data_IF_001938009222
#
_entry.id   IF_001938009222
#
_cell.length_a   1.000
_cell.length_b   1.000
_cell.length_c   1.000
_cell.angle_alpha   90.00
_cell.angle_beta   90.00
_cell.angle_gamma   90.00
#
_symmetry.space_group_name_H-M   'P 1'
#
loop_
_entity.id
_entity.type
_entity.pdbx_description
1 polymer ?
#
# COMPACT_ATOMS: atom_id res chain seq x y z
N UNK A 1 -17.45 -3.71 -29.89
CA UNK A 1 -16.66 -4.36 -28.85
C UNK A 1 -15.11 -3.12 -27.89
N UNK A 2 -16.18 -2.40 -27.01
CA UNK A 2 -14.94 -1.87 -26.62
C UNK A 2 -14.13 -2.14 -25.66
N UNK A 3 -12.86 -1.75 -26.40
CA UNK A 3 -11.45 -1.93 -25.44
C UNK A 3 -11.81 -0.98 -24.15
N UNK A 4 -11.29 -2.25 -22.97
CA UNK A 4 -11.82 -1.19 -21.98
C UNK A 4 -10.19 -1.19 -21.23
N UNK A 5 -10.02 0.20 -21.86
CA UNK A 5 -8.56 1.13 -21.71
C UNK A 5 -8.90 1.20 -20.20
N UNK A 6 -8.24 0.60 -19.66
CA UNK A 6 -7.71 0.86 -17.81
C UNK A 6 -7.17 2.50 -18.09
N UNK A 7 -7.61 3.22 -17.16
CA UNK A 7 -6.61 4.58 -17.04
C UNK A 7 -5.09 4.33 -16.86
N UNK A 8 -4.52 4.72 -17.66
CA UNK A 8 -2.88 4.51 -17.34
C UNK A 8 -2.77 5.23 -16.21
N UNK A 9 -1.85 4.72 -14.66
CA UNK A 9 -1.75 5.35 -13.78
C UNK A 9 -0.53 6.26 -14.06
N UNK A 10 -1.01 7.87 -14.01
CA UNK A 10 0.12 8.58 -14.06
C UNK A 10 0.89 8.77 -13.03
N UNK A 11 2.17 8.06 -12.91
CA UNK A 11 3.13 7.97 -12.31
C UNK A 11 3.88 9.29 -12.84
N UNK A 12 4.38 9.45 -10.87
CA UNK A 12 5.91 10.65 -10.99
C UNK A 12 6.37 10.51 -10.45
N UNK A 13 7.72 11.05 -10.32
CA UNK A 13 8.93 10.40 -9.70
C UNK A 13 9.31 11.51 -8.65
N UNK A 14 9.04 11.54 -7.53
CA UNK A 14 9.86 12.45 -6.41
C UNK A 14 11.46 11.66 -6.40
N UNK A 15 12.17 12.83 -6.80
CA UNK A 15 13.86 12.69 -6.67
C UNK A 15 13.85 13.49 -5.61
N UNK A 16 15.25 13.41 -4.36
CA UNK A 16 15.92 13.89 -3.11
C UNK A 16 16.62 14.00 -3.30
N UNK A 17 17.85 15.04 -2.55
CA UNK A 17 19.35 15.45 -2.27
C UNK A 17 19.73 15.35 -1.08
N UNK A 18 20.40 14.50 -0.52
CA UNK A 18 20.53 14.73 1.01
C UNK A 18 21.61 15.94 1.31
N UNK A 19 22.53 16.84 2.65
CA UNK A 19 23.55 17.45 2.63
C UNK A 19 24.72 16.68 2.03
N UNK A 20 24.77 15.24 2.35
CA UNK A 20 26.06 14.79 2.01
C UNK A 20 26.11 14.35 0.48
N UNK A 21 24.96 14.53 -0.36
CA UNK A 21 24.95 14.80 -1.54
C UNK A 21 24.40 13.07 -2.03
N UNK A 22 24.10 12.54 -1.31
CA UNK A 22 23.39 11.25 -1.60
C UNK A 22 22.24 11.58 -2.39
N UNK A 23 21.63 10.22 -3.57
CA UNK A 23 20.33 10.52 -4.23
C UNK A 23 19.15 9.62 -3.65
N UNK A 24 17.97 9.82 -3.52
CA UNK A 24 17.03 8.87 -3.77
C UNK A 24 15.90 9.37 -4.10
N UNK A 25 14.86 8.54 -4.23
CA UNK A 25 13.80 8.71 -5.06
C UNK A 25 12.46 7.46 -4.81
N UNK A 26 11.31 7.84 -5.16
CA UNK A 26 10.30 7.50 -5.04
C UNK A 26 8.73 7.82 -5.95
N UNK A 27 8.80 6.90 -6.69
CA UNK A 27 7.52 6.97 -7.48
C UNK A 27 6.13 7.00 -6.72
N UNK A 28 5.52 8.60 -7.10
CA UNK A 28 3.96 9.15 -6.79
C UNK A 28 3.01 8.33 -7.74
N UNK A 29 2.04 8.77 -6.91
CA UNK A 29 0.34 8.12 -7.87
C UNK A 29 -0.01 9.77 -7.85
N UNK A 30 -0.54 9.84 -9.48
CA UNK A 30 -1.27 11.02 -9.75
C UNK A 30 -2.67 10.81 -9.41
N UNK A 31 -3.40 11.45 -8.70
CA UNK A 31 -5.37 11.87 -8.62
C UNK A 31 -5.26 13.02 -9.06
N UNK A 32 -6.76 13.16 -9.56
CA UNK A 32 -7.75 13.98 -9.41
C UNK A 32 -8.48 14.45 -8.38
N UNK A 33 -8.04 15.52 -7.73
CA UNK A 33 -9.24 16.12 -6.42
C UNK A 33 -9.43 17.54 -6.71
N UNK A 34 -10.77 17.39 -6.77
CA UNK A 34 -11.72 18.34 -7.07
C UNK A 34 -11.24 19.46 -7.89
N UNK A 35 -11.16 18.81 -9.12
CA UNK A 35 -10.56 19.34 -10.65
C UNK A 35 -9.25 19.23 -10.75
N UNK A 36 -8.49 19.06 -9.42
CA UNK A 36 -6.81 19.24 -9.62
C UNK A 36 -5.90 18.23 -9.82
N UNK A 37 -4.65 18.07 -10.37
CA UNK A 37 -4.06 17.07 -10.69
C UNK A 37 -2.91 16.96 -9.26
N UNK A 38 -2.86 15.94 -8.43
CA UNK A 38 -2.46 16.29 -7.46
C UNK A 38 -1.36 14.40 -7.15
N UNK A 39 -0.18 14.82 -7.32
CA UNK A 39 0.63 14.06 -7.62
C UNK A 39 1.03 13.76 -5.46
N UNK A 40 0.54 12.13 -5.31
CA UNK A 40 0.86 11.94 -3.89
C UNK A 40 2.55 10.71 -3.62
N UNK A 41 2.93 11.00 -3.06
CA UNK A 41 4.01 10.71 -2.93
C UNK A 41 4.28 9.84 -1.77
N UNK A 42 4.27 8.35 -1.34
CA UNK A 42 4.22 7.08 -0.01
C UNK A 42 5.56 7.26 0.24
N UNK A 43 5.81 8.08 1.46
CA UNK A 43 7.82 7.94 1.72
C UNK A 43 7.52 7.14 3.17
N UNK A 44 6.48 7.02 3.43
CA UNK A 44 6.11 5.69 4.38
C UNK A 44 6.61 4.42 4.23
N UNK A 45 6.77 3.91 2.81
CA UNK A 45 7.94 2.48 3.08
C UNK A 45 8.98 2.65 2.12
N UNK A 46 9.35 4.06 2.04
CA UNK A 46 10.93 4.38 1.45
C UNK A 46 11.68 4.00 2.73
N UNK A 47 12.57 3.10 2.81
CA UNK A 47 13.77 2.77 3.38
C UNK A 47 14.75 3.50 3.01
N UNK A 48 14.92 3.82 2.00
CA UNK A 48 15.92 5.34 1.34
C UNK A 48 15.42 6.29 2.05
N UNK A 49 14.27 6.70 2.03
CA UNK A 49 14.03 8.31 2.57
C UNK A 49 14.01 8.13 4.53
N UNK A 50 13.60 7.21 4.88
CA UNK A 50 14.16 6.90 6.64
C UNK A 50 15.58 6.42 7.11
N UNK A 51 15.82 6.48 6.01
CA UNK A 51 17.43 6.55 6.77
C UNK A 51 18.44 7.61 5.40
N UNK A 52 17.64 8.44 4.73
CA UNK A 52 18.28 9.65 4.46
C UNK A 52 18.39 10.53 5.89
N UNK A 53 19.98 11.41 5.37
CA UNK A 53 19.93 12.19 6.60
C UNK A 53 19.64 13.56 6.13
N UNK A 54 20.34 14.72 6.16
CA UNK A 54 19.28 16.17 6.35
C UNK A 54 18.80 15.92 4.77
N UNK A 55 18.00 16.04 4.62
CA UNK A 55 17.55 16.20 2.70
C UNK A 55 17.48 17.76 2.66
N UNK A 56 18.15 17.98 1.38
CA UNK A 56 18.72 19.30 0.94
C UNK A 56 17.43 19.95 -0.10
N UNK A 57 17.36 18.94 -0.69
CA UNK A 57 16.54 19.54 -2.23
C UNK A 57 15.27 18.31 -2.35
N UNK A 58 14.27 18.63 -2.76
CA UNK A 58 13.16 17.69 -3.30
C UNK A 58 13.27 18.11 -4.61
N UNK A 59 12.75 17.55 -5.76
CA UNK A 59 12.08 17.24 -7.14
C UNK A 59 11.67 16.63 -7.59
N UNK A 60 10.42 16.87 -7.99
CA UNK A 60 9.74 16.32 -8.76
C UNK A 60 9.38 16.13 -10.13
N UNK A 61 10.31 15.09 -10.27
CA UNK A 61 10.88 14.67 -12.05
C UNK A 61 9.51 14.21 -12.83
N UNK A 62 8.66 15.03 -13.63
CA UNK A 62 7.54 15.12 -14.20
C UNK A 62 7.70 13.82 -15.40
N UNK A 63 6.99 12.86 -15.25
CA UNK A 63 6.98 11.84 -16.60
C UNK A 63 5.56 12.20 -17.46
N UNK A 64 4.64 12.85 -16.91
CA UNK A 64 3.69 13.22 -17.81
C UNK A 64 4.21 14.17 -18.57
N UNK A 65 3.30 14.76 -19.80
CA UNK A 65 2.85 16.04 -20.02
C UNK A 65 2.34 17.23 -19.44
N UNK A 66 1.55 16.75 -18.05
CA UNK A 66 0.60 17.31 -17.89
C UNK A 66 0.93 17.94 -16.57
N UNK A 67 0.76 19.01 -16.16
CA UNK A 67 0.95 20.12 -14.89
C UNK A 67 0.66 19.55 -13.63
N UNK A 68 1.57 19.12 -12.52
CA UNK A 68 0.98 18.85 -11.42
C UNK A 68 0.60 19.90 -10.82
N UNK A 69 -0.31 20.07 -10.20
CA UNK A 69 -0.40 21.30 -9.46
C UNK A 69 -0.37 21.23 -8.23
N UNK A 70 -0.02 20.17 -7.74
CA UNK A 70 0.18 20.01 -6.35
C UNK A 70 0.59 18.44 -6.16
N UNK A 71 2.24 18.69 -5.15
CA UNK A 71 2.62 17.60 -4.96
C UNK A 71 2.40 17.32 -3.11
N UNK A 72 2.01 15.76 -2.63
CA UNK A 72 1.75 15.96 -1.30
C UNK A 72 3.03 14.98 -0.74
N UNK A 73 3.34 15.00 0.41
CA UNK A 73 4.26 14.05 0.78
C UNK A 73 3.23 13.18 1.80
N UNK A 74 2.44 11.90 1.69
CA UNK A 74 2.28 10.80 2.49
C UNK A 74 2.91 10.73 4.05
N UNK A 75 2.82 11.46 4.70
CA UNK A 75 3.14 10.90 6.49
C UNK A 75 2.79 10.02 6.79
N UNK A 76 1.52 10.15 6.48
CA UNK A 76 0.74 8.74 7.28
C UNK A 76 -0.24 8.88 6.68
N UNK A 77 -0.02 6.74 6.35
CA UNK A 77 -1.57 6.30 5.25
C UNK A 77 -2.45 6.46 6.21
N UNK A 78 -3.79 6.82 5.87
CA UNK A 78 -5.11 6.37 6.38
C UNK A 78 -5.63 5.42 6.95
N UNK A 79 -6.33 4.99 7.54
CA UNK A 79 -6.75 3.35 8.08
C UNK A 79 -7.87 2.73 7.19
N UNK A 80 -7.80 1.37 7.15
CA UNK A 80 -8.65 1.05 6.06
C UNK A 80 -10.20 0.71 7.53
N UNK A 81 -11.23 1.54 6.22
CA UNK A 81 -12.12 1.66 7.14
C UNK A 81 -13.02 -0.09 7.28
N UNK A 82 -13.11 -0.39 8.36
CA UNK A 82 -14.58 -1.90 8.26
C UNK A 82 -13.59 -2.89 8.18
N UNK A 83 -12.34 -3.23 8.12
CA UNK A 83 -11.80 -4.44 7.96
C UNK A 83 -11.62 -5.43 9.29
N UNK A 84 -11.49 -4.75 9.99
CA UNK A 84 -10.87 -4.98 11.69
C UNK A 84 -9.57 -5.56 11.88
N UNK A 85 -9.89 -6.53 12.72
CA UNK A 85 -8.51 -7.74 12.60
C UNK A 85 -8.98 -8.95 12.26
N UNK A 86 -7.88 -10.12 11.19
CA UNK A 86 -8.61 -10.47 10.67
C UNK A 86 -9.10 -12.12 11.59
N UNK A 87 -10.16 -12.66 10.65
CA UNK A 87 -10.53 -14.19 11.45
C UNK A 87 -9.91 -15.42 10.84
N UNK A 88 -9.18 -16.25 11.79
CA UNK A 88 -8.49 -17.24 11.77
C UNK A 88 -9.84 -18.54 11.18
N UNK A 89 -9.66 -18.65 9.46
CA UNK A 89 -10.10 -19.71 8.94
C UNK A 89 -10.03 -20.72 8.54
N UNK A 90 -9.18 -21.94 9.09
CA UNK A 90 -8.35 -22.66 9.08
C UNK A 90 -6.95 -22.43 8.68
N UNK A 91 -6.27 -23.03 7.04
CA UNK A 91 -5.39 -22.18 6.89
C UNK A 91 -4.96 -20.94 6.40
N UNK A 92 -6.18 -20.30 6.19
CA UNK A 92 -6.24 -18.67 5.56
C UNK A 92 -6.75 -17.94 6.98
N UNK A 93 -6.89 -16.25 6.33
CA UNK A 93 -7.10 -15.18 6.90
C UNK A 93 -8.10 -14.80 6.55
N UNK A 94 -9.39 -14.54 7.36
CA UNK A 94 -10.37 -13.63 6.64
C UNK A 94 -10.68 -11.99 7.03
N UNK A 95 -10.83 -11.14 6.15
CA UNK A 95 -11.12 -10.06 6.48
C UNK A 95 -12.21 -9.12 6.20
N UNK A 96 -12.99 -8.57 7.01
CA UNK A 96 -14.28 -7.93 6.19
C UNK A 96 -13.83 -7.41 5.25
N UNK A 97 -14.73 -7.12 3.97
CA UNK A 97 -14.27 -6.28 2.49
C UNK A 97 -14.44 -4.72 3.24
N UNK A 98 -13.20 -4.00 2.89
CA UNK A 98 -13.72 -2.36 2.80
C UNK A 98 -14.70 -1.99 2.28
N UNK A 99 -14.92 -0.86 3.36
CA UNK A 99 -15.92 0.05 2.64
C UNK A 99 -15.19 1.22 1.95
N UNK A 100 -15.03 1.16 1.08
CA UNK A 100 -14.25 2.39 0.40
C UNK A 100 -15.12 3.29 -0.14
N UNK A 101 -15.42 4.69 0.38
CA UNK A 101 -16.14 5.99 -0.05
C UNK A 101 -16.20 6.45 -1.19
N UNK A 102 -14.72 6.18 -1.72
CA UNK A 102 -14.29 6.83 -2.70
C UNK A 102 -14.56 5.36 -4.43
N UNK A 103 -14.68 6.19 -5.39
CA UNK A 103 -15.15 4.84 -6.52
C UNK A 103 -13.58 3.98 -6.76
N UNK A 104 -13.40 2.92 -6.42
CA UNK A 104 -12.91 1.61 -6.52
C UNK A 104 -11.61 2.40 -7.53
N UNK A 105 -10.49 2.47 -7.57
CA UNK A 105 -9.57 2.96 -7.92
C UNK A 105 -9.35 1.42 -9.40
N UNK A 106 -9.40 1.61 -10.68
CA UNK A 106 -9.28 0.44 -11.01
C UNK A 106 -8.06 -0.14 -11.48
N UNK A 107 -8.14 -1.29 -10.83
CA UNK A 107 -7.06 -2.37 -10.41
C UNK A 107 -6.65 -1.73 -9.20
N UNK A 108 -7.01 -1.23 -8.03
CA UNK A 108 -7.07 -1.38 -6.50
C UNK A 108 -7.19 -2.63 -5.98
N UNK A 109 -6.14 -3.12 -5.51
CA UNK A 109 -6.00 -4.46 -4.83
C UNK A 109 -5.64 -4.68 -3.08
N UNK A 110 -6.18 -5.65 -2.47
CA UNK A 110 -6.13 -5.55 -1.01
C UNK A 110 -4.72 -6.65 -0.57
N UNK A 111 -3.79 -5.67 -0.23
CA UNK A 111 -2.72 -6.94 0.29
C UNK A 111 -2.12 -7.18 2.17
N UNK A 112 -2.20 -8.36 2.24
CA UNK A 112 -1.43 -8.80 3.77
C UNK A 112 -0.40 -8.54 3.37
N UNK A 113 0.51 -7.47 4.48
CA UNK A 113 1.89 -8.05 4.42
C UNK A 113 2.00 -8.88 5.94
N UNK A 114 2.69 -9.82 5.82
CA UNK A 114 2.86 -10.66 7.45
C UNK A 114 4.66 -10.46 7.37
N UNK A 115 5.13 -9.78 8.60
CA UNK A 115 6.37 -10.10 8.98
C UNK A 115 6.75 -10.85 10.23
N UNK A 116 7.59 -11.60 10.02
CA UNK A 116 8.23 -12.65 11.58
C UNK A 116 8.90 -11.91 11.88
N UNK A 117 8.64 -11.38 13.22
CA UNK A 117 9.60 -10.23 13.97
C UNK A 117 11.21 -11.23 14.49
N UNK A 118 11.25 -12.56 14.68
CA UNK A 118 12.08 -13.40 15.14
C UNK A 118 13.17 -13.56 13.81
N UNK A 119 12.68 -13.73 12.49
CA UNK A 119 13.66 -14.05 11.23
C UNK A 119 13.41 -13.08 10.66
N UNK A 120 13.05 -11.88 10.75
CA UNK A 120 12.63 -10.44 9.32
C UNK A 120 12.18 -11.39 8.55
N UNK A 121 11.69 -12.59 8.57
CA UNK A 121 10.77 -12.64 7.07
C UNK A 121 9.63 -12.18 6.47
N UNK A 122 9.84 -11.68 5.42
CA UNK A 122 8.55 -11.14 4.96
C UNK A 122 7.76 -11.94 4.07
N UNK A 123 6.32 -11.89 4.21
CA UNK A 123 5.17 -12.34 2.97
C UNK A 123 3.89 -11.30 2.95
N UNK A 124 3.76 -11.24 1.55
CA UNK A 124 2.89 -10.26 0.71
C UNK A 124 2.18 -11.44 0.01
N UNK A 125 0.73 -11.23 0.79
CA UNK A 125 -0.33 -12.55 0.01
C UNK A 125 -1.49 -11.10 -0.72
N UNK A 126 -2.00 -11.46 -1.53
CA UNK A 126 -3.37 -10.54 -2.38
C UNK A 126 -4.22 -11.15 -1.95
N UNK A 127 -5.13 -10.39 -1.85
CA UNK A 127 -6.22 -11.25 -0.72
C UNK A 127 -7.72 -11.60 -2.29
N UNK A 128 -8.05 -12.77 -2.11
CA UNK A 128 -9.02 -12.96 -3.00
C UNK A 128 -10.60 -13.02 -2.44
N UNK A 129 -11.49 -12.09 -3.08
CA UNK A 129 -13.64 -12.36 -2.80
C UNK A 129 -13.25 -13.82 -2.11
N UNK A 130 -13.80 -14.17 -0.56
CA UNK A 130 -14.02 -15.24 -0.48
C UNK A 130 -15.31 -16.17 -1.08
N UNK A 131 -15.22 -17.38 -1.98
CA UNK A 131 -16.02 -17.91 -2.19
C UNK A 131 -17.27 -17.82 -1.87
N UNK A 132 -17.86 -17.69 0.13
CA UNK A 132 -18.70 -18.01 0.39
C UNK A 132 -19.33 -16.80 0.49
N UNK A 133 -18.73 -16.06 0.55
CA UNK A 133 -19.24 -14.17 0.96
C UNK A 133 -18.65 -13.38 0.44
N UNK A 134 -19.09 -13.85 -1.10
CA UNK A 134 -17.69 -12.56 -1.94
C UNK A 134 -17.58 -11.11 -2.08
N UNK A 135 -18.90 -10.77 -1.39
CA UNK A 135 -19.64 -9.34 -1.20
C UNK A 135 -19.20 -8.87 0.02
N UNK A 136 -18.99 -9.93 0.92
CA UNK A 136 -18.80 -9.11 2.37
C UNK A 136 -16.89 -9.50 3.11
N UNK A 137 -16.26 -10.58 2.40
CA UNK A 137 -15.47 -11.42 3.08
C UNK A 137 -14.33 -11.28 2.05
N UNK A 138 -12.73 -10.93 2.17
CA UNK A 138 -11.99 -11.63 1.74
C UNK A 138 -10.80 -12.56 2.51
N UNK A 139 -9.91 -13.40 1.31
CA UNK A 139 -9.20 -14.63 2.34
C UNK A 139 -8.29 -13.92 1.63
N UNK A 140 -7.21 -14.22 2.68
CA UNK A 140 -5.61 -14.60 2.58
C UNK A 140 -5.27 -15.66 2.98
N UNK A 141 -4.74 -16.55 1.49
CA UNK A 141 -4.82 -17.90 1.60
C UNK A 141 -2.94 -17.70 2.26
N UNK A 142 -3.09 -18.96 2.83
CA UNK A 142 -2.01 -19.44 3.57
C UNK A 142 -0.87 -19.10 4.96
N UNK A 143 -1.86 -17.34 4.88
CA UNK A 143 -1.85 -16.63 6.11
C UNK A 143 -1.34 -17.37 7.12
N UNK A 144 -1.90 -18.63 7.86
CA UNK A 144 -1.87 -19.27 9.23
C UNK A 144 -0.96 -20.03 9.12
N UNK A 145 -0.33 -20.34 7.71
CA UNK A 145 0.29 -21.16 7.97
C UNK A 145 2.29 -20.94 8.07
N UNK A 146 2.12 -19.26 7.37
CA UNK A 146 2.99 -18.30 7.48
C UNK A 146 3.20 -17.94 9.00
N UNK A 147 2.24 -17.86 9.50
CA UNK A 147 2.38 -17.60 11.63
C UNK A 147 2.52 -18.64 12.33
N UNK A 148 2.29 -19.95 11.62
CA UNK A 148 2.48 -20.70 12.76
C UNK A 148 3.77 -21.55 12.67
N UNK A 149 4.99 -20.80 11.50
CA UNK A 149 5.99 -21.48 10.94
C UNK A 149 6.91 -20.83 12.56
N UNK A 150 5.84 -19.25 12.34
CA UNK A 150 7.34 -18.26 13.00
C UNK A 150 7.61 -19.05 14.48
N UNK A 151 7.32 -19.79 15.15
CA UNK A 151 7.53 -20.74 16.38
C UNK A 151 7.02 -20.23 17.64
N UNK A 152 6.01 -19.07 17.33
CA UNK A 152 5.84 -18.42 18.54
C UNK A 152 6.59 -17.09 19.04
N UNK A 153 7.02 -16.08 17.91
CA UNK A 153 7.86 -15.59 17.61
C UNK A 153 6.87 -14.43 16.96
N UNK A 154 6.50 -12.87 17.59
CA UNK A 154 5.29 -12.08 16.91
C UNK A 154 5.11 -12.00 15.54
N UNK A 155 4.19 -11.77 14.68
CA UNK A 155 4.03 -12.11 13.72
C UNK A 155 3.28 -10.24 13.28
N UNK A 156 4.16 -9.27 12.83
CA UNK A 156 3.38 -8.16 12.57
C UNK A 156 2.74 -8.71 11.29
N UNK A 157 1.25 -7.64 11.46
CA UNK A 157 0.68 -8.10 9.64
C UNK A 157 0.10 -6.36 9.16
N UNK A 158 0.12 -5.75 8.50
CA UNK A 158 -0.61 -4.67 7.95
C UNK A 158 -1.63 -5.31 6.87
N UNK A 159 -2.68 -4.88 6.35
CA UNK A 159 -3.66 -5.26 5.39
C UNK A 159 -4.06 -3.76 4.84
N UNK A 160 -3.14 -3.58 3.33
CA UNK A 160 -3.17 -2.57 2.85
C UNK A 160 -4.09 -2.35 1.64
N UNK A 161 -4.72 -1.43 0.87
CA UNK A 161 -5.23 -0.94 -0.26
C UNK A 161 -4.45 -0.69 -1.24
N UNK A 162 -3.97 -1.57 -1.51
CA UNK A 162 -2.81 -0.37 -3.19
C UNK A 162 -3.79 -0.21 -4.42
N UNK A 163 -3.19 0.61 -5.24
CA UNK A 163 -3.18 1.04 -6.28
C UNK A 163 -1.32 0.86 -7.20
N UNK A 164 -1.64 -0.24 -7.62
CA UNK A 164 -0.08 -0.52 -7.98
C UNK A 164 0.63 -1.06 -7.09
N UNK A 165 1.62 -0.31 -6.89
CA UNK A 165 2.41 -0.14 -5.32
C UNK A 165 2.51 0.69 -4.33
N UNK A 166 1.04 1.45 -4.81
CA UNK A 166 0.87 2.81 -3.94
C UNK A 166 -0.61 2.36 -3.06
N UNK A 167 0.43 2.55 -1.57
CA UNK A 167 -0.51 2.37 -0.73
C UNK A 167 -1.70 3.70 -0.04
N UNK A 168 -2.69 3.40 -0.56
CA UNK A 168 -3.76 4.31 -0.07
C UNK A 168 -4.50 4.08 0.68
N UNK A 169 -4.69 2.97 1.58
CA UNK A 169 -5.16 3.03 2.84
C UNK A 169 -4.40 1.64 3.25
N UNK A 170 -4.27 1.73 4.89
CA UNK A 170 -3.59 0.74 5.45
C UNK A 170 -3.78 0.55 7.18
N UNK A 171 -3.80 -0.60 7.38
CA UNK A 171 -4.40 -0.97 8.87
C UNK A 171 -3.33 -2.15 9.38
N UNK A 172 -3.08 -2.19 10.84
CA UNK A 172 -2.14 -2.86 11.08
C UNK A 172 -2.37 -3.43 12.14
N UNK A 173 -1.73 -4.41 12.91
CA UNK A 173 -1.75 -4.83 13.75
C UNK A 173 -0.37 -6.50 13.90
N UNK A 174 -0.65 -7.24 15.15
CA UNK A 174 -0.07 -7.88 15.54
C UNK A 174 -0.57 -9.34 16.52
N UNK A 175 -0.46 -10.53 15.61
CA UNK A 175 -0.51 -11.89 16.90
C UNK A 175 0.77 -12.35 17.15
N UNK A 176 0.55 -13.13 18.23
CA UNK A 176 1.57 -13.77 19.48
C UNK A 176 2.80 -14.70 18.13
#
# INVERSE_FOLDING_TARGET
MADLATPALDLERLAWRTRAGELGSVTGLVRERAGRRVAEFDLTRSLAWRLAGSVRSLEVEQGSRSTIERGELIVRTPELAGTGAPEVRGAHWSFARPSVSEPAESGARCVLVLLALGELELLELELEPDPLDPARALLAHGAQRFVARAAGAPVAWALEYRSGEHVLFRTRGSVP
#
